data_IF_958414633040
#
_entry.id   IF_958414633040
#
_cell.length_a   1.000
_cell.length_b   1.000
_cell.length_c   1.000
_cell.angle_alpha   90.00
_cell.angle_beta   90.00
_cell.angle_gamma   90.00
#
_symmetry.space_group_name_H-M   'P 1'
#
loop_
_entity.id
_entity.type
_entity.pdbx_description
1 polymer ?
#
# COMPACT_ATOMS: atom_id res chain seq x y z
N UNK A 1 5.94 28.80 14.79
CA UNK A 1 7.65 28.70 13.99
C UNK A 1 8.23 27.67 15.05
N UNK A 2 8.41 27.34 15.82
CA UNK A 2 9.12 26.80 16.87
C UNK A 2 8.83 24.95 16.21
N UNK A 3 7.58 24.89 15.76
CA UNK A 3 7.66 23.16 14.73
C UNK A 3 7.93 23.57 13.55
N UNK A 4 7.62 24.33 13.15
CA UNK A 4 8.51 24.28 11.53
C UNK A 4 9.69 24.42 11.59
N UNK A 5 10.60 25.10 12.25
CA UNK A 5 12.03 24.86 12.29
C UNK A 5 12.44 23.24 12.88
N UNK A 6 11.81 22.89 13.72
CA UNK A 6 12.75 21.87 14.32
C UNK A 6 11.94 20.46 13.36
N UNK A 7 10.53 20.89 12.51
CA UNK A 7 10.67 19.69 10.77
C UNK A 7 11.97 19.65 10.31
N UNK A 8 12.24 21.57 9.71
CA UNK A 8 12.98 21.10 9.15
C UNK A 8 14.67 20.80 9.28
N UNK A 9 15.05 21.08 10.71
CA UNK A 9 16.13 20.81 11.59
C UNK A 9 16.67 18.93 11.60
N UNK A 10 15.19 18.13 11.83
CA UNK A 10 15.25 16.82 11.59
C UNK A 10 15.00 16.45 9.90
N UNK A 11 14.31 17.22 8.64
CA UNK A 11 14.95 17.04 7.63
C UNK A 11 16.08 16.79 6.74
N UNK A 12 16.93 17.71 7.63
CA UNK A 12 18.49 17.92 7.23
C UNK A 12 18.98 17.00 7.89
N UNK A 13 18.85 16.67 9.40
CA UNK A 13 19.36 15.52 10.01
C UNK A 13 19.14 14.45 9.26
N UNK A 14 18.02 14.02 9.13
CA UNK A 14 17.68 12.75 8.45
C UNK A 14 18.26 12.20 6.86
N UNK A 15 18.76 13.18 6.55
CA UNK A 15 19.11 13.18 5.11
C UNK A 15 20.72 12.68 5.01
N UNK A 16 21.97 13.46 6.08
CA UNK A 16 22.72 12.97 6.80
C UNK A 16 23.04 12.00 7.36
N UNK A 17 22.06 11.59 8.35
CA UNK A 17 22.03 10.53 8.40
C UNK A 17 21.95 8.92 7.49
N UNK A 18 20.75 9.09 6.70
CA UNK A 18 20.65 8.71 5.31
C UNK A 18 21.99 8.34 4.46
N UNK A 19 22.70 9.17 4.11
CA UNK A 19 24.00 9.46 3.87
C UNK A 19 25.05 8.66 4.28
N UNK A 20 25.11 8.72 5.18
CA UNK A 20 25.83 8.13 6.13
C UNK A 20 25.75 6.75 6.44
N UNK A 21 24.51 6.04 6.71
CA UNK A 21 23.93 4.79 6.61
C UNK A 21 24.30 3.91 5.31
N UNK A 22 24.67 4.51 4.12
CA UNK A 22 24.24 4.30 2.93
C UNK A 22 25.21 4.05 2.85
N UNK A 23 26.69 4.64 3.00
CA UNK A 23 28.11 4.78 3.16
C UNK A 23 28.37 3.00 3.59
N UNK A 24 28.33 3.57 4.72
CA UNK A 24 28.45 2.25 5.37
C UNK A 24 27.66 0.57 5.25
N UNK A 25 26.47 1.03 4.11
CA UNK A 25 25.43 -0.21 3.59
C UNK A 25 26.17 -1.67 3.50
N UNK A 26 25.88 -2.88 3.88
CA UNK A 26 26.26 -3.74 3.61
C UNK A 26 24.67 -4.14 1.93
N UNK A 27 25.22 -4.00 0.83
CA UNK A 27 24.69 -4.72 -0.34
C UNK A 27 23.99 -5.89 -0.19
N UNK A 28 24.65 -6.55 0.10
CA UNK A 28 24.20 -8.31 0.63
C UNK A 28 22.91 -8.57 1.68
N UNK A 29 23.30 -7.75 2.62
CA UNK A 29 22.33 -8.06 3.90
C UNK A 29 20.78 -6.97 3.61
N UNK A 30 21.23 -5.71 2.76
CA UNK A 30 20.39 -4.95 3.05
C UNK A 30 19.89 -4.69 0.99
N UNK A 31 19.35 -5.32 0.33
CA UNK A 31 19.29 -4.97 -1.10
C UNK A 31 18.32 -2.84 -1.36
N UNK A 32 17.54 -2.78 -0.35
CA UNK A 32 16.65 -0.97 -0.29
C UNK A 32 18.00 -0.24 -0.04
N UNK A 33 18.09 0.79 -0.54
CA UNK A 33 18.66 2.15 0.08
C UNK A 33 18.37 2.34 1.80
N UNK A 34 18.72 3.29 1.75
CA UNK A 34 18.79 3.99 3.42
C UNK A 34 17.82 5.20 2.68
N UNK A 35 16.64 5.48 3.43
CA UNK A 35 15.89 6.87 3.04
C UNK A 35 15.85 7.45 4.06
N UNK A 36 15.96 9.42 3.86
CA UNK A 36 15.87 10.31 5.06
C UNK A 36 14.39 9.72 5.83
N UNK A 37 13.48 9.43 5.35
CA UNK A 37 12.53 9.06 6.40
C UNK A 37 12.13 7.75 6.80
N UNK A 38 13.32 7.30 6.70
CA UNK A 38 13.51 5.54 7.56
C UNK A 38 14.11 6.50 8.80
N UNK A 39 14.83 7.67 9.37
CA UNK A 39 15.44 8.28 10.14
C UNK A 39 14.39 9.68 11.02
N UNK A 40 13.14 10.21 10.50
CA UNK A 40 12.54 11.35 10.38
C UNK A 40 11.62 10.81 11.54
N UNK A 41 11.69 10.90 12.61
CA UNK A 41 10.22 11.12 13.40
C UNK A 41 9.01 11.34 12.99
N UNK A 42 8.98 12.98 12.49
CA UNK A 42 8.24 13.70 11.64
C UNK A 42 7.63 12.99 10.03
N UNK A 43 7.88 11.72 9.53
CA UNK A 43 7.39 11.40 8.39
C UNK A 43 6.55 10.44 8.69
N UNK A 44 5.02 10.27 8.31
CA UNK A 44 4.33 9.13 8.64
C UNK A 44 4.23 8.00 7.82
N UNK A 45 4.90 6.83 7.93
CA UNK A 45 4.99 5.26 7.25
C UNK A 45 3.82 5.02 7.20
N UNK A 46 3.42 5.24 5.87
CA UNK A 46 2.17 4.88 5.36
C UNK A 46 2.34 3.12 5.49
N UNK A 47 1.53 2.04 6.23
CA UNK A 47 1.75 1.21 6.67
C UNK A 47 1.38 0.35 4.87
N UNK A 48 2.37 -0.51 4.84
CA UNK A 48 2.42 -1.16 3.25
C UNK A 48 1.34 -2.27 3.31
N UNK A 49 0.66 -2.32 2.61
CA UNK A 49 -0.42 -3.45 2.38
C UNK A 49 0.15 -5.03 2.64
N UNK A 50 -0.46 -5.82 3.44
CA UNK A 50 0.39 -7.20 3.50
C UNK A 50 -0.19 -7.85 1.93
N UNK A 51 0.31 -8.37 1.56
CA UNK A 51 -0.21 -9.69 0.70
C UNK A 51 -0.80 -10.57 1.09
N UNK A 52 -2.28 -10.55 1.62
CA UNK A 52 -3.22 -11.53 1.97
C UNK A 52 -4.13 -12.14 1.51
N UNK A 53 -4.24 -13.59 1.17
CA UNK A 53 -5.33 -13.92 0.66
C UNK A 53 -6.49 -13.68 1.54
N UNK A 54 -7.77 -13.32 0.07
CA UNK A 54 -9.31 -13.06 1.02
C UNK A 54 -9.71 -14.20 2.39
N UNK A 55 -9.22 -15.59 2.21
CA UNK A 55 -9.06 -16.62 3.70
C UNK A 55 -8.45 -15.91 4.39
N UNK A 56 -7.24 -15.70 4.61
CA UNK A 56 -6.18 -15.60 5.62
C UNK A 56 -6.97 -14.29 6.75
N UNK A 57 -7.30 -13.34 5.83
CA UNK A 57 -8.12 -12.04 5.98
C UNK A 57 -9.05 -12.03 6.94
N UNK A 58 -10.03 -13.06 6.72
CA UNK A 58 -11.23 -13.32 6.44
C UNK A 58 -10.98 -13.93 8.26
N UNK A 59 -10.59 -14.93 7.89
CA UNK A 59 -9.69 -15.70 9.57
C UNK A 59 -9.16 -14.82 10.89
N UNK A 60 -8.60 -13.91 10.50
CA UNK A 60 -7.80 -12.64 10.81
C UNK A 60 -9.19 -12.23 11.70
N UNK A 61 -9.73 -11.50 10.86
CA UNK A 61 -11.37 -10.59 10.68
C UNK A 61 -12.34 -11.21 11.66
N UNK A 62 -12.61 -12.86 12.18
CA UNK A 62 -13.48 -13.65 12.58
C UNK A 62 -14.51 -13.62 11.58
N UNK A 63 -14.34 -13.36 10.28
CA UNK A 63 -15.33 -13.47 9.25
C UNK A 63 -15.39 -14.91 8.64
N UNK A 64 -16.68 -15.41 8.16
CA UNK A 64 -16.97 -16.52 7.31
C UNK A 64 -16.64 -15.80 6.10
N UNK A 65 -15.70 -16.57 5.64
CA UNK A 65 -15.04 -16.53 4.50
C UNK A 65 -16.39 -18.06 3.33
N UNK A 66 -16.74 -17.53 2.26
CA UNK A 66 -17.76 -18.08 1.35
C UNK A 66 -16.95 -17.55 -0.23
N UNK A 67 -16.41 -19.28 -0.84
CA UNK A 67 -15.89 -19.17 -1.61
C UNK A 67 -16.86 -19.12 -2.69
N UNK A 68 -16.93 -17.80 -3.69
CA UNK A 68 -17.93 -18.16 -4.57
C UNK A 68 -17.96 -19.20 -5.69
N UNK A 69 -17.98 -20.65 -5.38
CA UNK A 69 -18.21 -21.67 -6.35
C UNK A 69 -19.02 -21.01 -7.43
N UNK A 70 -18.62 -20.90 -8.64
CA UNK A 70 -19.06 -20.56 -10.37
C UNK A 70 -20.69 -20.18 -10.37
N UNK A 71 -20.75 -18.86 -10.43
CA UNK A 71 -21.69 -17.96 -10.82
C UNK A 71 -21.87 -18.69 -12.54
N UNK A 72 -23.18 -19.16 -12.70
CA UNK A 72 -23.78 -19.28 -13.74
C UNK A 72 -23.88 -18.12 -14.53
N UNK A 73 -23.58 -18.56 -16.12
CA UNK A 73 -23.19 -17.11 -17.06
C UNK A 73 -24.61 -16.36 -16.91
N UNK A 74 -24.29 -14.99 -16.41
CA UNK A 74 -25.18 -13.90 -16.43
C UNK A 74 -26.14 -14.07 -17.43
N UNK A 75 -27.20 -14.15 -17.37
CA UNK A 75 -28.52 -13.82 -19.16
C UNK A 75 -28.00 -12.80 -19.28
N UNK A 76 -27.66 -12.73 -20.94
CA UNK A 76 -27.58 -11.57 -21.68
C UNK A 76 -28.79 -11.72 -21.92
N UNK A 77 -29.31 -10.16 -21.78
CA UNK A 77 -30.60 -9.70 -21.60
C UNK A 77 -31.01 -9.66 -23.75
N UNK A 78 -31.39 -10.13 -24.52
CA UNK A 78 -31.85 -10.11 -25.49
C UNK A 78 -32.22 -8.66 -25.83
N UNK A 79 -31.90 -8.02 -27.30
CA UNK A 79 -32.26 -6.91 -27.32
C UNK A 79 -33.88 -6.69 -27.87
N UNK A 80 -34.63 -5.80 -27.16
CA UNK A 80 -36.00 -5.93 -27.67
C UNK A 80 -36.26 -5.70 -29.48
N UNK A 81 -36.85 -6.48 -29.95
CA UNK A 81 -37.53 -6.11 -31.64
C UNK A 81 -37.50 -4.93 -32.14
N UNK A 82 -37.39 -4.51 -32.96
CA UNK A 82 -37.46 -3.11 -33.45
C UNK A 82 -39.47 -2.93 -33.91
N UNK A 83 -40.01 -2.01 -32.74
CA UNK A 83 -41.49 -1.64 -33.40
C UNK A 83 -41.49 -1.33 -34.33
N UNK A 84 -42.58 -1.63 -35.63
CA UNK A 84 -42.53 -1.39 -36.42
C UNK A 84 -44.00 -0.56 -36.54
N UNK A 85 -43.35 0.51 -36.49
CA UNK A 85 -44.26 2.29 -37.02
C UNK A 85 -45.04 1.98 -37.92
N UNK A 86 -46.87 2.08 -37.66
CA UNK A 86 -47.51 1.85 -38.82
C UNK A 86 -48.62 2.90 -38.24
#
# INVERSE_FOLDING_TARGET
MAEAKRQHDWHIASSVMALTAEINRDRKRRRKPFKPDDFNPYTVTRPVPVKATVEQVAHLLGAIFQPRENESPCPKSEPDPPMSNC
#
